data_IF_498029141285
#
_entry.id   IF_498029141285
#
_cell.length_a   1.000
_cell.length_b   1.000
_cell.length_c   1.000
_cell.angle_alpha   90.00
_cell.angle_beta   90.00
_cell.angle_gamma   90.00
#
_symmetry.space_group_name_H-M   'P 1'
#
loop_
_entity.id
_entity.type
_entity.pdbx_description
1 polymer ?
#
# COMPACT_ATOMS: atom_id res chain seq x y z
N UNK A 1 0.06 -17.53 10.17
CA UNK A 1 -1.05 -18.02 10.26
C UNK A 1 -1.58 -18.49 8.86
N UNK A 2 -1.30 -17.74 8.00
CA UNK A 2 -2.09 -18.13 6.45
C UNK A 2 -1.67 -19.61 6.01
N UNK A 3 -0.04 -19.95 6.25
CA UNK A 3 0.21 -21.58 5.83
C UNK A 3 -0.44 -22.51 6.88
N UNK A 4 -0.92 -22.18 7.63
CA UNK A 4 -1.79 -22.50 8.69
C UNK A 4 -2.98 -22.91 9.19
N UNK A 5 -3.55 -21.90 8.54
CA UNK A 5 -5.36 -21.68 8.47
C UNK A 5 -6.03 -22.58 8.20
N UNK A 6 -5.60 -23.09 7.11
CA UNK A 6 -6.95 -24.68 6.73
C UNK A 6 -6.35 -25.88 7.44
N UNK A 7 -5.19 -25.59 8.26
CA UNK A 7 -4.90 -26.62 9.51
C UNK A 7 -5.96 -26.48 10.68
N UNK A 8 -5.84 -25.63 10.98
CA UNK A 8 -6.61 -25.42 12.15
C UNK A 8 -8.25 -25.04 11.79
N UNK A 9 -8.73 -24.51 10.95
CA UNK A 9 -9.94 -24.86 10.83
C UNK A 9 -10.69 -26.20 10.13
N UNK A 10 -9.93 -27.15 9.75
CA UNK A 10 -9.97 -28.60 9.66
C UNK A 10 -9.89 -29.77 11.02
N UNK A 11 -9.57 -28.80 11.83
CA UNK A 11 -8.60 -29.71 12.88
C UNK A 11 -9.34 -29.29 14.47
N UNK A 12 -9.22 -28.18 14.16
CA UNK A 12 -9.40 -27.89 16.04
C UNK A 12 -10.41 -25.74 15.37
N UNK A 13 -11.11 -25.93 14.35
CA UNK A 13 -12.32 -24.95 13.78
C UNK A 13 -13.08 -23.95 15.01
N UNK A 14 -13.89 -25.35 16.51
CA UNK A 14 -14.35 -24.76 17.02
C UNK A 14 -13.48 -23.46 18.31
N UNK A 15 -12.50 -23.57 18.67
CA UNK A 15 -11.40 -23.10 19.32
C UNK A 15 -10.30 -22.32 18.41
N UNK A 16 -10.28 -22.39 17.33
CA UNK A 16 -9.81 -21.29 16.55
C UNK A 16 -10.68 -20.31 16.29
N UNK A 17 -12.02 -20.46 16.00
CA UNK A 17 -12.75 -19.35 15.92
C UNK A 17 -13.61 -18.79 17.10
N UNK A 18 -13.56 -19.04 18.62
CA UNK A 18 -13.37 -18.38 19.44
C UNK A 18 -11.58 -17.83 19.91
N UNK A 19 -10.65 -18.26 19.02
CA UNK A 19 -9.69 -17.54 18.88
C UNK A 19 -9.47 -15.95 18.37
N UNK A 20 -10.33 -16.18 17.17
CA UNK A 20 -10.73 -15.10 15.92
C UNK A 20 -11.51 -13.93 16.87
N UNK A 21 -12.36 -14.70 17.13
CA UNK A 21 -13.22 -13.52 17.89
C UNK A 21 -12.89 -12.73 19.64
N UNK A 22 -11.85 -13.45 20.07
CA UNK A 22 -10.62 -12.77 21.37
C UNK A 22 -9.98 -11.62 20.63
N UNK A 23 -9.60 -12.02 19.29
CA UNK A 23 -8.88 -10.89 18.99
C UNK A 23 -9.39 -10.09 18.34
N UNK A 24 -11.00 -10.16 17.61
CA UNK A 24 -11.92 -8.88 17.04
C UNK A 24 -12.19 -7.99 18.64
N UNK A 25 -12.35 -9.07 20.13
CA UNK A 25 -12.59 -8.14 21.22
C UNK A 25 -11.53 -7.35 21.48
N UNK A 26 -10.07 -7.71 20.96
CA UNK A 26 -9.11 -7.20 21.55
C UNK A 26 -8.20 -7.81 22.91
N UNK A 27 -8.61 -9.33 22.90
CA UNK A 27 -8.51 -9.93 24.06
C UNK A 27 -7.03 -10.87 23.70
N UNK A 28 -7.08 -10.78 22.46
CA UNK A 28 -6.12 -11.61 21.48
C UNK A 28 -4.96 -10.49 20.77
N UNK A 29 -4.30 -11.26 20.42
CA UNK A 29 -3.28 -10.87 19.50
C UNK A 29 -3.01 -11.31 18.22
N UNK A 30 -3.58 -11.27 17.27
CA UNK A 30 -3.20 -11.87 15.64
C UNK A 30 -1.21 -11.69 15.34
N UNK A 31 -1.13 -12.52 15.12
CA UNK A 31 0.21 -11.96 14.10
C UNK A 31 0.25 -11.89 12.95
N UNK A 32 0.52 -10.13 12.27
CA UNK A 32 0.79 -10.21 11.37
C UNK A 32 2.62 -9.24 11.00
N UNK A 33 2.97 -8.81 12.22
CA UNK A 33 4.40 -8.44 11.41
C UNK A 33 5.44 -9.12 10.64
N UNK A 34 5.17 -10.34 10.64
CA UNK A 34 5.81 -11.35 9.03
C UNK A 34 5.27 -11.24 8.25
N UNK A 35 3.83 -10.43 7.93
CA UNK A 35 3.34 -10.51 6.71
C UNK A 35 3.22 -9.22 5.96
N UNK A 36 3.57 -9.22 4.87
CA UNK A 36 3.65 -8.20 3.76
C UNK A 36 2.33 -7.44 3.45
N UNK A 37 1.71 -6.21 3.36
CA UNK A 37 0.33 -6.09 3.29
C UNK A 37 -0.18 -6.52 1.74
N UNK A 38 0.23 -7.03 0.59
CA UNK A 38 0.04 -7.93 -0.31
C UNK A 38 -0.45 -9.40 -0.22
N UNK A 39 0.40 -9.93 0.40
CA UNK A 39 0.52 -11.46 0.81
C UNK A 39 -0.68 -11.43 1.97
N UNK A 40 -1.47 -10.35 2.50
CA UNK A 40 -2.62 -10.44 3.53
C UNK A 40 -3.43 -10.29 2.59
N UNK A 41 -3.87 -9.53 1.12
CA UNK A 41 -4.77 -9.47 0.18
C UNK A 41 -4.50 -10.63 -0.45
N UNK A 42 -3.69 -10.87 -0.97
CA UNK A 42 -3.78 -12.71 -1.59
C UNK A 42 -4.40 -13.55 -0.74
N UNK A 43 -4.57 -13.65 0.16
CA UNK A 43 -4.62 -14.59 1.37
C UNK A 43 -6.49 -14.64 1.26
N UNK A 44 -7.02 -13.19 0.75
CA UNK A 44 -8.31 -12.93 0.72
C UNK A 44 -9.18 -14.11 -0.74
N UNK A 45 -8.32 -14.69 -1.50
CA UNK A 45 -8.62 -14.98 -2.74
C UNK A 45 -7.72 -16.26 -2.74
N UNK A 46 -7.50 -16.93 -1.59
CA UNK A 46 -7.21 -18.40 -1.66
C UNK A 46 -8.25 -19.24 -1.25
N UNK A 47 -9.26 -19.26 -1.83
CA UNK A 47 -10.51 -20.26 -2.56
C UNK A 47 -9.58 -21.35 -2.62
N UNK A 48 -9.32 -22.38 -1.87
CA UNK A 48 -8.81 -23.74 -2.34
C UNK A 48 -10.40 -24.47 -2.41
N UNK A 49 -10.64 -24.56 -3.42
CA UNK A 49 -11.81 -24.90 -4.01
C UNK A 49 -12.53 -26.66 -3.70
N UNK A 50 -11.53 -26.37 -2.44
CA UNK A 50 -12.35 -28.55 -1.86
C UNK A 50 -12.33 -28.64 -0.63
N UNK A 51 -12.19 -27.10 0.37
CA UNK A 51 -12.27 -27.22 1.46
C UNK A 51 -13.63 -26.98 1.76
N UNK A 52 -14.87 -27.55 2.39
CA UNK A 52 -15.69 -27.59 3.32
C UNK A 52 -16.07 -26.20 4.48
N UNK A 53 -14.67 -25.91 4.89
CA UNK A 53 -14.21 -25.28 6.12
C UNK A 53 -13.71 -23.78 5.83
N UNK A 54 -14.44 -22.32 4.89
CA UNK A 54 -13.53 -21.26 4.51
C UNK A 54 -13.90 -20.41 5.92
N UNK A 55 -12.89 -19.20 6.16
CA UNK A 55 -12.59 -18.44 7.60
C UNK A 55 -13.58 -16.99 6.67
N UNK A 56 -13.94 -16.64 5.86
CA UNK A 56 -14.89 -15.73 4.64
C UNK A 56 -13.70 -14.78 4.76
N UNK A 57 -12.60 -15.43 4.79
CA UNK A 57 -11.31 -13.90 4.73
C UNK A 57 -10.90 -13.21 6.09
N UNK A 58 -11.51 -13.84 7.33
CA UNK A 58 -11.29 -13.08 8.49
C UNK A 58 -9.95 -13.34 9.15
N UNK A 59 -9.12 -14.05 8.68
CA UNK A 59 -7.85 -14.05 9.53
C UNK A 59 -7.31 -12.82 8.41
N UNK A 60 -7.64 -12.77 7.05
CA UNK A 60 -7.15 -11.44 6.03
C UNK A 60 -7.35 -10.02 7.21
N UNK A 61 -8.70 -10.07 7.47
CA UNK A 61 -8.83 -8.90 7.79
C UNK A 61 -8.49 -8.75 9.63
N UNK A 62 -8.42 -9.40 10.16
CA UNK A 62 -7.49 -9.24 11.60
C UNK A 62 -6.37 -8.98 11.74
N UNK A 63 -5.85 -9.81 10.17
CA UNK A 63 -4.16 -8.98 10.13
C UNK A 63 -3.80 -7.94 9.53
N UNK A 64 -4.59 -7.56 8.38
CA UNK A 64 -4.78 -5.74 7.72
C UNK A 64 -4.99 -5.26 9.10
N UNK A 65 -5.97 -5.17 9.93
CA UNK A 65 -6.56 -4.20 10.65
C UNK A 65 -5.53 -4.63 11.61
N UNK A 66 -4.48 -5.09 12.28
CA UNK A 66 -3.47 -5.24 13.02
C UNK A 66 -2.50 -4.93 12.52
N UNK A 67 -1.86 -4.86 11.56
CA UNK A 67 -1.26 -4.18 10.65
C UNK A 67 -1.10 -2.66 10.35
N UNK A 68 -2.27 -2.12 10.18
CA UNK A 68 -2.73 -0.64 9.97
C UNK A 68 -2.49 0.10 11.82
N UNK A 69 -3.01 -0.76 12.32
CA UNK A 69 -2.79 0.11 13.85
C UNK A 69 -1.44 -0.42 14.55
N UNK A 70 -0.73 -1.15 13.96
CA UNK A 70 0.75 -1.40 14.50
C UNK A 70 1.30 0.04 13.63
N UNK A 71 1.29 0.35 12.80
CA UNK A 71 2.18 1.07 11.49
C UNK A 71 1.29 2.81 12.01
N UNK A 72 -0.07 2.98 12.26
CA UNK A 72 -0.88 4.11 12.81
C UNK A 72 -0.07 4.11 14.43
N UNK A 73 0.40 3.30 15.47
CA UNK A 73 0.91 3.79 16.76
C UNK A 73 2.66 4.56 16.42
N UNK A 74 3.31 3.78 14.73
CA UNK A 74 4.65 4.61 14.57
C UNK A 74 4.52 5.92 14.04
N UNK A 75 3.18 6.41 13.60
CA UNK A 75 3.28 7.61 12.79
C UNK A 75 1.87 7.63 12.29
N UNK A 76 1.63 8.98 11.34
CA UNK A 76 0.51 9.20 10.94
C UNK A 76 1.10 9.65 9.12
N UNK A 77 0.36 9.46 8.66
CA UNK A 77 0.64 9.96 7.25
C UNK A 77 -0.51 11.81 7.08
N UNK A 78 0.22 12.45 7.48
CA UNK A 78 -0.42 14.01 7.41
C UNK A 78 -0.91 14.17 6.33
N UNK A 79 -0.41 14.31 5.11
CA UNK A 79 -0.08 15.00 3.96
C UNK A 79 0.40 14.15 2.86
N UNK A 80 0.11 13.01 2.79
CA UNK A 80 0.12 11.92 1.93
C UNK A 80 -0.77 11.37 1.08
N UNK A 81 -0.59 11.61 -0.32
CA UNK A 81 -1.92 10.71 -1.23
C UNK A 81 -1.45 9.38 -2.21
N UNK A 82 -2.24 8.37 -1.81
CA UNK A 82 -1.71 7.49 -2.87
C UNK A 82 -2.32 7.39 -4.01
N UNK A 83 -1.29 7.44 -5.08
CA UNK A 83 -1.21 7.29 -6.44
C UNK A 83 -0.87 5.56 -6.86
N UNK A 84 -2.34 5.35 -7.51
CA UNK A 84 -2.04 3.56 -7.54
C UNK A 84 -2.46 3.05 -9.10
N UNK A 85 -1.21 2.63 -9.69
CA UNK A 85 -1.45 2.22 -11.21
C UNK A 85 -1.89 0.71 -10.68
N UNK A 86 -3.35 0.97 -11.67
CA UNK A 86 -3.84 -0.75 -11.96
C UNK A 86 -3.65 -1.22 -13.54
N UNK A 87 -2.92 -0.43 -14.18
CA UNK A 87 -3.36 -0.46 -15.68
C UNK A 87 -3.23 -2.20 -16.01
N UNK A 88 -3.46 -2.36 -16.66
CA UNK A 88 -3.14 -3.80 -17.44
C UNK A 88 -1.39 -4.31 -16.80
N UNK A 89 -0.48 -3.33 -17.46
CA UNK A 89 1.20 -3.56 -17.30
C UNK A 89 1.56 -3.98 -16.03
N UNK A 90 0.29 -4.11 -14.88
CA UNK A 90 0.34 -4.29 -13.33
C UNK A 90 -0.02 -5.46 -12.79
N UNK A 91 -0.92 -6.89 -14.06
CA UNK A 91 -1.20 -8.05 -14.02
C UNK A 91 -0.24 -8.86 -13.07
N UNK A 92 -1.07 -9.60 -12.12
CA UNK A 92 0.00 -10.15 -11.21
C UNK A 92 0.19 -9.54 -9.53
N UNK A 93 1.32 -10.28 -9.06
CA UNK A 93 2.39 -8.92 -7.92
C UNK A 93 1.98 -8.15 -7.74
N UNK A 94 2.66 -7.31 -9.01
CA UNK A 94 2.34 -5.50 -9.00
C UNK A 94 1.51 -5.45 -8.92
N UNK A 95 0.13 -5.86 -9.54
CA UNK A 95 -1.07 -5.30 -9.06
C UNK A 95 -1.38 -5.03 -7.70
N UNK A 96 -1.12 -6.29 -6.87
CA UNK A 96 -1.86 -6.66 -5.38
C UNK A 96 -0.32 -5.99 -4.76
N UNK A 97 0.56 -5.56 -5.20
CA UNK A 97 1.11 -4.46 -3.74
C UNK A 97 0.38 -3.37 -4.05
N UNK A 98 0.12 -2.41 -6.03
CA UNK A 98 -0.02 -1.30 -5.95
C UNK A 98 -1.16 -1.19 -4.92
N UNK A 99 -2.15 -2.09 -4.94
CA UNK A 99 -3.56 -1.83 -4.64
C UNK A 99 -3.38 -1.80 -2.96
N UNK A 100 -2.20 -3.36 -2.11
CA UNK A 100 -2.49 -3.31 -0.80
C UNK A 100 -1.66 -1.57 -0.34
N UNK A 101 -0.47 -1.06 -1.04
CA UNK A 101 -0.13 -0.18 -0.36
C UNK A 101 -1.35 1.19 -0.77
N UNK A 102 -2.10 1.25 -1.92
CA UNK A 102 -2.70 2.34 -2.04
C UNK A 102 -3.97 2.36 -1.04
N UNK A 103 -4.14 1.20 -0.49
CA UNK A 103 -5.32 1.04 0.64
C UNK A 103 -4.80 1.26 1.91
N UNK A 104 -3.44 1.20 1.99
CA UNK A 104 -2.63 1.10 3.49
C UNK A 104 -2.02 2.80 3.30
N UNK A 105 -1.87 3.37 2.49
CA UNK A 105 -1.47 4.96 2.51
C UNK A 105 -3.08 5.84 2.93
N UNK A 106 -4.11 5.06 2.14
CA UNK A 106 -5.60 5.59 2.14
C UNK A 106 -6.08 5.81 3.66
N UNK A 107 -5.51 4.50 4.56
CA UNK A 107 -6.49 4.00 5.27
C UNK A 107 -5.59 4.94 7.03
N UNK A 108 -3.97 5.11 6.43
CA UNK A 108 -3.47 5.88 7.76
C UNK A 108 -2.97 7.01 6.99
N UNK A 109 -3.66 7.92 5.95
CA UNK A 109 -3.59 9.42 5.91
C UNK A 109 -5.12 9.84 6.71
N UNK A 110 -4.06 10.92 7.27
CA UNK A 110 -5.30 11.97 8.07
C UNK A 110 -6.14 12.68 6.68
N UNK A 111 -7.17 13.49 7.41
CA UNK A 111 -8.06 14.21 6.61
C UNK A 111 -7.60 15.25 6.12
N UNK A 112 -8.04 15.95 4.76
CA UNK A 112 -8.86 15.16 3.55
C UNK A 112 -8.57 14.37 2.97
N UNK A 113 -7.40 13.27 3.30
CA UNK A 113 -7.18 12.69 2.31
C UNK A 113 -7.52 10.77 2.66
N UNK A 114 -7.73 10.87 3.88
CA UNK A 114 -8.50 9.44 4.40
C UNK A 114 -9.24 8.86 3.53
N UNK A 115 -9.33 7.52 3.38
CA UNK A 115 -10.09 6.68 2.75
C UNK A 115 -10.16 7.39 0.70
N UNK A 116 -9.24 8.01 0.39
CA UNK A 116 -9.05 8.62 -1.08
C UNK A 116 -7.73 7.72 -1.37
N UNK A 117 -8.01 7.65 -2.76
CA UNK A 117 -6.73 7.64 -4.16
C UNK A 117 -6.68 8.28 -5.22
N UNK A 118 -5.40 8.35 -5.68
CA UNK A 118 -5.73 9.13 -7.79
C UNK A 118 -5.33 7.78 -8.22
N UNK A 119 -6.10 7.44 -9.29
CA UNK A 119 -5.91 6.34 -10.28
C UNK A 119 -4.74 6.93 -11.32
N UNK A 120 -3.84 5.96 -11.43
CA UNK A 120 -2.79 6.07 -12.03
C UNK A 120 -3.47 5.60 -13.81
N UNK A 121 -4.19 7.05 -15.04
CA UNK A 121 -4.16 6.53 -16.01
C UNK A 121 -3.81 8.00 -16.85
N UNK A 122 -4.61 8.15 -18.09
CA UNK A 122 -4.60 9.17 -18.75
C UNK A 122 -5.35 10.22 -18.61
N UNK A 123 -6.26 9.91 -17.66
CA UNK A 123 -7.20 10.76 -16.94
C UNK A 123 -7.50 10.79 -15.33
N UNK A 124 -6.73 11.04 -14.72
CA UNK A 124 -6.21 10.95 -12.80
C UNK A 124 -7.43 11.51 -12.44
N UNK A 125 -8.23 10.65 -11.65
CA UNK A 125 -9.97 10.93 -10.77
C UNK A 125 -9.34 10.41 -9.70
N UNK A 126 -9.46 11.46 -8.46
CA UNK A 126 -9.43 11.31 -7.00
C UNK A 126 -10.66 10.57 -6.82
N UNK A 127 -10.78 9.47 -6.45
CA UNK A 127 -11.63 8.37 -5.84
C UNK A 127 -11.56 8.27 -4.07
N UNK A 128 -13.12 8.21 -3.42
CA UNK A 128 -13.08 7.93 -2.46
C UNK A 128 -13.48 6.26 -2.70
N UNK A 129 -12.70 5.67 -1.44
CA UNK A 129 -12.99 3.97 -1.69
C UNK A 129 -14.29 3.54 -0.75
N UNK A 130 -14.62 2.99 -1.45
CA UNK A 130 -16.16 2.00 -0.62
C UNK A 130 -16.02 0.71 -0.86
N UNK A 131 -16.72 0.57 0.25
CA UNK A 131 -16.49 -0.96 1.11
C UNK A 131 -16.56 -0.31 2.49
N UNK A 132 -17.01 -1.75 3.26
CA UNK A 132 -16.49 -2.12 5.26
C UNK A 132 -15.59 -3.42 4.82
N UNK A 133 -15.49 -4.34 4.19
CA UNK A 133 -14.46 -5.23 4.27
C UNK A 133 -13.27 -5.32 3.43
N UNK A 134 -11.94 -5.51 3.48
CA UNK A 134 -11.01 -5.42 2.81
C UNK A 134 -11.15 -6.18 1.68
N UNK A 135 -11.89 -7.14 1.54
CA UNK A 135 -12.20 -7.81 0.23
C UNK A 135 -13.14 -7.04 -0.75
N UNK A 136 -14.03 -5.87 -0.55
CA UNK A 136 -14.93 -4.79 -0.64
C UNK A 136 -13.78 -3.50 -1.43
N UNK A 137 -13.24 -3.51 -0.22
CA UNK A 137 -12.08 -2.20 -0.64
C UNK A 137 -10.89 -2.86 -1.48
N UNK A 138 -10.60 -3.65 -1.63
CA UNK A 138 -9.47 -4.27 -2.34
C UNK A 138 -10.03 -4.45 -3.74
N UNK A 139 -11.63 -5.25 -4.00
CA UNK A 139 -12.36 -5.18 -5.40
C UNK A 139 -12.06 -3.89 -5.68
N UNK A 140 -13.00 -2.52 -5.37
CA UNK A 140 -13.26 -1.78 -5.42
C UNK A 140 -12.10 -0.71 -6.27
N UNK A 141 -10.70 -0.76 -5.36
CA UNK A 141 -9.46 -0.67 -6.31
C UNK A 141 -9.27 -1.40 -7.27
N UNK A 142 -9.36 -2.87 -7.48
CA UNK A 142 -8.80 -3.32 -8.67
C UNK A 142 -9.47 -3.25 -9.97
N UNK A 143 -11.13 -2.82 -9.31
CA UNK A 143 -12.08 -2.60 -10.83
C UNK A 143 -11.77 -1.49 -11.01
N UNK A 144 -10.59 -0.63 -10.80
CA UNK A 144 -10.84 0.96 -11.39
C UNK A 144 -10.47 0.92 -12.57
N UNK A 145 -9.40 -0.07 -13.12
CA UNK A 145 -9.02 -0.42 -14.42
C UNK A 145 -10.07 -0.53 -15.29
N UNK A 146 -10.82 -1.11 -15.38
CA UNK A 146 -12.30 -1.96 -16.34
C UNK A 146 -13.21 -0.54 -16.35
N UNK A 147 -13.19 0.40 -15.62
CA UNK A 147 -13.80 1.77 -15.89
C UNK A 147 -13.32 2.90 -16.80
N UNK A 148 -11.69 2.75 -16.77
CA UNK A 148 -11.33 3.45 -18.30
C UNK A 148 -9.96 3.08 -19.11
N UNK A 149 -10.00 2.02 -19.47
CA UNK A 149 -9.64 1.43 -20.84
C UNK A 149 -9.96 2.09 -21.49
N UNK A 150 -10.04 3.33 -21.97
CA UNK A 150 -9.79 4.44 -23.24
C UNK A 150 -9.00 4.89 -22.74
N UNK A 151 -7.58 4.15 -23.88
CA UNK A 151 -6.58 4.34 -24.37
C UNK A 151 -5.39 5.19 -23.40
N UNK A 152 -4.53 4.91 -23.05
CA UNK A 152 -3.42 5.35 -22.71
C UNK A 152 -2.60 5.64 -23.95
N UNK A 153 -2.49 6.95 -24.41
CA UNK A 153 -2.56 7.53 -25.71
C UNK A 153 -1.52 6.84 -26.46
N UNK A 154 -1.93 6.34 -27.78
CA UNK A 154 -0.47 6.86 -28.75
C UNK A 154 -0.59 8.06 -29.35
N UNK A 155 0.43 8.61 -29.79
CA UNK A 155 0.86 9.65 -30.70
C UNK A 155 0.92 10.93 -29.62
N UNK A 156 2.28 11.63 -29.66
CA UNK A 156 2.66 12.81 -29.96
C UNK A 156 2.20 13.91 -29.69
N UNK A 157 1.22 14.51 -28.48
CA UNK A 157 0.94 15.38 -27.77
C UNK A 157 1.32 16.00 -27.09
N UNK A 158 2.40 17.13 -26.31
CA UNK A 158 2.25 17.40 -25.32
C UNK A 158 3.08 17.27 -24.02
N UNK A 159 4.38 16.65 -23.84
CA UNK A 159 5.06 16.71 -22.76
C UNK A 159 4.56 16.77 -21.31
N UNK A 160 3.25 16.43 -20.64
CA UNK A 160 2.88 16.84 -19.54
C UNK A 160 2.49 15.58 -18.79
N UNK A 161 3.80 15.42 -18.01
CA UNK A 161 3.82 14.28 -17.21
C UNK A 161 2.37 14.53 -16.01
N UNK A 162 1.72 13.16 -15.10
CA UNK A 162 0.90 12.93 -14.54
C UNK A 162 1.07 13.97 -12.98
N UNK A 163 1.77 14.23 -12.90
CA UNK A 163 2.55 15.18 -12.07
C UNK A 163 1.78 16.46 -12.33
N UNK A 164 2.15 16.75 -13.63
CA UNK A 164 1.89 18.62 -13.90
C UNK A 164 0.37 18.03 -13.82
N UNK A 165 -0.20 17.44 -14.91
CA UNK A 165 -1.80 17.49 -14.66
C UNK A 165 -2.59 17.56 -13.22
N UNK A 166 -1.80 16.93 -12.47
CA UNK A 166 -2.36 16.26 -10.85
C UNK A 166 -2.57 17.53 -10.20
N UNK A 167 -1.14 18.20 -10.83
CA UNK A 167 -0.57 19.67 -10.07
C UNK A 167 -1.43 20.99 -10.48
N UNK A 168 -1.86 20.82 -11.58
CA UNK A 168 -2.82 21.98 -12.23
C UNK A 168 -3.97 21.52 -12.17
N UNK A 169 -4.68 20.50 -11.84
CA UNK A 169 -5.97 19.83 -11.15
C UNK A 169 -6.57 20.58 -10.01
N UNK A 170 -5.19 20.07 -8.42
CA UNK A 170 -5.27 20.86 -7.29
C UNK A 170 -5.49 22.18 -7.73
N UNK A 171 -4.16 23.06 -8.60
CA UNK A 171 -4.09 24.41 -8.20
C UNK A 171 -5.55 25.00 -8.83
N UNK A 172 -6.33 24.28 -9.80
CA UNK A 172 -7.50 24.65 -10.17
C UNK A 172 -8.66 24.73 -9.21
N UNK A 173 -8.64 23.77 -8.12
CA UNK A 173 -9.39 23.31 -7.72
C UNK A 173 -9.35 24.01 -6.15
N UNK A 174 -8.76 25.24 -6.10
CA UNK A 174 -7.75 26.00 -4.97
C UNK A 174 -6.88 25.76 -3.92
N UNK A 175 -6.66 24.22 -4.10
CA UNK A 175 -5.95 23.63 -3.43
C UNK A 175 -4.12 23.66 -3.39
N UNK A 176 -3.74 24.86 -4.05
CA UNK A 176 -2.86 25.55 -4.63
C UNK A 176 -1.71 25.42 -3.56
N UNK A 177 -2.10 26.01 -2.67
CA UNK A 177 -1.10 26.01 -1.12
C UNK A 177 -0.91 24.52 -0.98
N UNK A 178 -1.67 23.85 -0.85
CA UNK A 178 -1.58 22.44 -0.03
C UNK A 178 -1.28 21.10 -1.10
N UNK A 179 -0.95 21.06 -1.75
CA UNK A 179 -0.38 19.84 -2.20
C UNK A 179 -0.31 18.58 -1.52
N UNK A 180 -0.59 17.69 -1.56
CA UNK A 180 -0.38 16.36 -0.62
C UNK A 180 1.36 15.90 -1.26
N UNK A 181 1.84 15.69 -0.35
CA UNK A 181 3.06 14.74 -1.03
C UNK A 181 2.77 13.80 -1.98
N UNK A 182 3.52 13.84 -3.26
CA UNK A 182 3.22 12.28 -3.69
C UNK A 182 4.38 11.38 -3.86
N UNK A 183 4.09 10.04 -3.77
CA UNK A 183 5.29 9.23 -3.21
C UNK A 183 4.72 8.27 -4.92
N UNK A 184 5.63 7.99 -5.50
CA UNK A 184 5.64 7.34 -6.93
C UNK A 184 6.33 5.96 -6.55
N UNK A 185 5.56 5.12 -6.13
CA UNK A 185 6.00 3.82 -5.88
C UNK A 185 6.35 2.92 -7.03
N UNK A 186 7.29 2.74 -7.49
CA UNK A 186 8.03 1.61 -8.73
C UNK A 186 8.11 0.36 -8.13
N UNK A 187 7.07 -0.30 -8.86
CA UNK A 187 6.81 -1.65 -8.10
C UNK A 187 7.17 -3.01 -9.43
N UNK A 188 7.86 -2.15 -10.39
CA UNK A 188 8.69 -3.10 -11.66
C UNK A 188 10.20 -2.61 -11.83
N UNK A 189 11.09 -3.48 -12.07
CA UNK A 189 11.98 -3.16 -12.43
C UNK A 189 12.26 -2.07 -13.88
N UNK A 190 11.90 -0.77 -13.87
CA UNK A 190 11.51 -0.42 -14.95
C UNK A 190 12.53 1.06 -14.49
N UNK A 191 13.08 1.92 -15.71
CA UNK A 191 13.84 2.85 -15.56
C UNK A 191 12.65 3.99 -15.87
N UNK A 192 11.20 4.10 -15.69
CA UNK A 192 10.63 4.62 -16.16
C UNK A 192 10.62 5.91 -14.48
N UNK A 193 11.03 6.80 -14.18
CA UNK A 193 10.91 7.98 -13.16
C UNK A 193 9.76 8.75 -13.70
N UNK A 194 8.40 8.74 -13.44
CA UNK A 194 7.95 9.86 -14.13
C UNK A 194 8.10 11.29 -13.74
N UNK A 195 9.23 11.78 -12.56
CA UNK A 195 9.42 12.67 -12.22
C UNK A 195 10.90 12.63 -11.86
N UNK A 196 12.10 14.16 -11.93
CA UNK A 196 13.17 14.06 -11.47
C UNK A 196 13.22 13.35 -9.93
N UNK A 197 14.10 13.21 -9.36
CA UNK A 197 14.47 12.64 -7.94
C UNK A 197 14.87 13.93 -7.09
N UNK A 198 15.25 14.89 -7.15
CA UNK A 198 14.95 16.61 -6.54
C UNK A 198 13.28 17.18 -6.57
N UNK A 199 12.45 17.03 -6.92
CA UNK A 199 11.62 17.62 -6.96
C UNK A 199 10.61 17.38 -5.56
N UNK A 200 10.60 18.80 -4.81
CA UNK A 200 10.04 18.97 -3.58
C UNK A 200 9.12 18.20 -3.32
N UNK A 201 8.38 18.04 -2.60
CA UNK A 201 6.50 17.65 -2.17
C UNK A 201 6.67 16.31 -3.52
N UNK A 202 7.40 15.26 -3.76
CA UNK A 202 7.35 14.26 -3.87
C UNK A 202 8.92 12.92 -3.98
N UNK A 203 8.19 11.66 -3.51
CA UNK A 203 9.31 10.42 -3.51
C UNK A 203 9.20 9.86 -4.54
N UNK A 204 10.52 9.16 -4.86
CA UNK A 204 10.21 8.02 -5.74
C UNK A 204 10.59 6.61 -4.90
N UNK A 205 10.04 5.91 -4.83
CA UNK A 205 10.36 4.42 -3.70
C UNK A 205 10.57 3.70 -4.82
N UNK A 206 11.41 2.61 -5.12
CA UNK A 206 11.71 1.37 -5.75
C UNK A 206 12.21 0.31 -5.25
N UNK A 207 11.36 -0.78 -5.55
CA UNK A 207 10.83 -2.06 -4.90
C UNK A 207 10.17 -2.12 -3.51
N UNK A 208 10.10 -3.22 -2.85
CA UNK A 208 8.97 -3.40 -1.85
C UNK A 208 9.45 -4.48 -0.84
N UNK A 209 9.61 -3.83 0.89
CA UNK A 209 9.98 -4.61 1.63
C UNK A 209 9.63 -3.89 2.98
N UNK A 210 9.78 -4.10 4.14
CA UNK A 210 8.97 -4.73 5.55
C UNK A 210 9.77 -2.94 6.09
N UNK A 211 11.19 -3.30 5.57
CA UNK A 211 12.39 -1.68 6.33
C UNK A 211 11.93 -0.96 5.82
N UNK A 212 11.84 -0.75 4.05
CA UNK A 212 10.63 0.32 3.12
C UNK A 212 9.80 1.02 3.96
N UNK A 213 8.42 -0.48 4.27
CA UNK A 213 7.62 0.23 4.49
C UNK A 213 7.38 0.58 6.26
N UNK A 214 8.08 0.54 7.07
CA UNK A 214 8.24 1.44 8.28
C UNK A 214 8.64 2.46 8.36
N UNK A 215 9.93 2.81 7.24
CA UNK A 215 10.77 4.25 7.00
C UNK A 215 10.02 4.87 6.93
N UNK A 216 8.71 4.75 5.42
CA UNK A 216 8.29 5.35 5.22
C UNK A 216 7.29 5.82 5.83
N UNK A 217 6.38 5.20 7.00
CA UNK A 217 5.66 5.83 8.15
C UNK A 217 6.01 6.22 9.05
N UNK A 218 7.47 5.77 9.46
CA UNK A 218 8.14 6.67 10.52
C UNK A 218 8.51 7.63 10.38
N UNK A 219 8.88 8.25 8.86
CA UNK A 219 8.92 9.96 7.82
C UNK A 219 8.03 10.15 7.39
N UNK A 220 6.55 10.14 8.19
CA UNK A 220 5.28 10.89 7.58
C UNK A 220 5.71 10.97 5.87
N UNK A 221 5.78 9.65 5.12
CA UNK A 221 5.72 9.53 3.59
C UNK A 221 7.21 10.40 2.83
N UNK A 222 7.88 10.55 3.77
CA UNK A 222 9.31 11.07 3.38
C UNK A 222 10.29 9.97 3.61
N UNK A 223 10.99 9.52 2.47
CA UNK A 223 12.00 8.65 2.31
C UNK A 223 13.42 9.37 1.83
N UNK A 224 14.26 10.00 2.84
CA UNK A 224 15.20 9.84 2.55
C UNK A 224 16.30 9.08 2.56
N UNK A 225 16.68 9.03 0.72
CA UNK A 225 18.05 7.58 1.04
C UNK A 225 18.88 7.72 1.30
N UNK A 226 19.54 8.77 2.19
CA UNK A 226 20.76 8.82 3.08
C UNK A 226 20.58 8.48 4.47
N UNK A 227 19.48 8.81 4.86
CA UNK A 227 19.05 7.98 6.53
C UNK A 227 18.23 6.77 6.38
N UNK A 228 17.92 6.26 4.91
CA UNK A 228 18.18 4.88 4.59
C UNK A 228 19.40 4.42 4.74
N UNK A 229 20.14 4.57 4.00
CA UNK A 229 21.50 4.03 4.13
C UNK A 229 22.09 4.16 5.50
N UNK A 230 21.75 5.30 6.14
CA UNK A 230 22.31 5.08 7.39
C UNK A 230 21.89 4.39 8.78
N UNK A 231 20.65 4.15 8.60
CA UNK A 231 19.75 3.34 9.23
C UNK A 231 20.07 1.92 9.40
N UNK A 232 20.53 1.57 7.81
CA UNK A 232 21.25 0.45 7.17
C UNK A 232 22.42 -0.28 7.91
N UNK A 233 22.95 0.79 7.97
CA UNK A 233 24.47 0.67 8.56
C UNK A 233 24.64 1.13 10.10
N UNK A 234 23.69 1.44 10.86
CA UNK A 234 23.82 1.91 12.04
C UNK A 234 23.67 1.00 13.08
N UNK A 235 23.33 -0.76 12.48
CA UNK A 235 23.44 -1.43 13.90
C UNK A 235 24.91 -2.01 13.88
N UNK A 236 25.21 -1.99 15.20
CA UNK A 236 25.93 -2.94 16.30
C UNK A 236 26.57 -3.27 15.21
N UNK A 237 26.29 -3.98 14.30
CA UNK A 237 26.68 -5.01 13.55
C UNK A 237 28.14 -4.62 12.47
N UNK A 238 28.01 -3.20 12.25
CA UNK A 238 28.62 -2.05 11.44
C UNK A 238 29.72 -1.62 11.86
N UNK A 239 29.47 -0.84 13.22
CA UNK A 239 30.24 -0.31 14.69
C UNK A 239 31.42 -0.86 14.23
N UNK A 240 31.85 -1.78 13.90
CA UNK A 240 33.16 -2.39 13.93
C UNK A 240 33.58 -2.63 12.50
N UNK A 241 33.06 -1.93 11.37
CA UNK A 241 34.18 -1.95 10.05
C UNK A 241 34.57 -0.31 10.30
N UNK A 242 36.14 -0.55 9.89
CA UNK A 242 36.93 0.24 10.03
C UNK A 242 37.04 0.45 8.27
N UNK A 243 37.18 1.88 7.56
CA UNK A 243 37.39 2.34 6.27
C UNK A 243 38.94 2.37 6.33
N UNK A 244 39.63 1.41 5.25
CA UNK A 244 41.27 1.26 5.38
C UNK A 244 41.16 2.15 4.49
N UNK A 245 42.08 2.75 4.65
CA UNK A 245 42.85 4.06 3.46
C UNK A 245 43.80 3.24 2.31
#
# INVERSE_FOLDING_TARGET
MNFYKHKFLKHDGERFQGYLESVEKGEAKIAAGALLPHEIIQALDDDEEDDEEDDEGQVAELQWKRMVDDLRQRGKLRNCMAICDVSGSMIGTPMEVSVALGLLVSELSEDPWKGKLITFSANPKLQLIIGDSLREKTSFVTRMNDMEFDQASKSGETWETDYKKIKRKFRKKGFGKTLPEIVFWNLRDSRATPVPGSQKGVALVSGFSKNLLKMFFEGDGIINPVEVMQSAISGEEYQKLAVVD
#
